data_IF_967608053266
#
_entry.id   IF_967608053266
#
_cell.length_a   1.000
_cell.length_b   1.000
_cell.length_c   1.000
_cell.angle_alpha   90.00
_cell.angle_beta   90.00
_cell.angle_gamma   90.00
#
_symmetry.space_group_name_H-M   'P 1'
#
loop_
_entity.id
_entity.type
_entity.pdbx_description
1 polymer ?
#
# COMPACT_ATOMS: atom_id res chain seq x y z
N UNK A 1 5.19 12.43 1.18
CA UNK A 1 5.53 11.75 1.99
C UNK A 1 6.55 13.04 2.81
N UNK A 2 7.54 13.55 1.97
CA UNK A 2 8.34 14.80 2.39
C UNK A 2 8.15 15.83 3.71
N UNK A 3 6.74 15.83 3.62
CA UNK A 3 6.68 16.69 4.85
C UNK A 3 6.85 15.73 6.54
N UNK A 4 7.51 16.93 7.39
CA UNK A 4 7.73 16.61 8.51
C UNK A 4 6.17 15.88 8.83
N UNK A 5 6.41 15.06 9.95
CA UNK A 5 5.53 14.09 10.55
C UNK A 5 3.63 13.57 9.76
N UNK A 6 4.26 13.43 7.97
CA UNK A 6 3.03 13.32 7.00
C UNK A 6 3.04 11.48 7.53
N UNK A 7 4.25 10.70 7.60
CA UNK A 7 4.63 9.42 7.88
C UNK A 7 4.07 9.15 9.22
N UNK A 8 3.84 9.64 10.28
CA UNK A 8 3.20 9.44 11.90
C UNK A 8 1.82 9.69 11.36
N UNK A 9 1.29 10.38 10.78
CA UNK A 9 -0.29 10.67 10.44
C UNK A 9 -0.98 9.16 9.38
N UNK A 10 -0.21 9.07 8.32
CA UNK A 10 0.19 7.87 7.47
C UNK A 10 0.07 6.37 8.22
N UNK A 11 0.83 6.47 9.22
CA UNK A 11 0.76 5.18 10.18
C UNK A 11 -0.65 4.98 11.22
N UNK A 12 -0.64 6.07 11.64
CA UNK A 12 -1.96 6.39 12.66
C UNK A 12 -3.28 5.87 11.49
N UNK A 13 -3.60 6.25 10.30
CA UNK A 13 -4.56 5.65 9.20
C UNK A 13 -4.70 4.50 9.12
N UNK A 14 -3.12 3.78 8.72
CA UNK A 14 -3.22 2.57 8.58
C UNK A 14 -3.58 2.28 9.51
N UNK A 15 -3.50 2.12 10.86
CA UNK A 15 -3.74 1.42 12.15
C UNK A 15 -5.16 1.31 12.58
N UNK A 16 -5.89 2.93 12.45
CA UNK A 16 -7.30 3.22 12.62
C UNK A 16 -8.15 2.12 11.60
N UNK A 17 -7.81 2.12 10.22
CA UNK A 17 -8.67 1.00 9.47
C UNK A 17 -8.21 0.12 9.17
N UNK A 18 -7.15 -0.68 10.51
CA UNK A 18 -6.63 -2.34 10.32
C UNK A 18 -5.63 -2.11 8.89
N UNK A 19 -5.59 -1.32 8.25
CA UNK A 19 -4.87 -1.92 6.77
C UNK A 19 -3.54 -2.64 6.85
N UNK A 20 -3.46 -3.77 6.33
CA UNK A 20 -2.01 -4.63 6.40
C UNK A 20 -1.12 -4.09 5.44
N UNK A 21 -1.76 -3.97 4.51
CA UNK A 21 -0.32 -3.09 3.55
C UNK A 21 -1.41 -2.03 2.76
N UNK A 22 -0.32 -0.55 2.80
CA UNK A 22 -0.90 0.48 2.31
C UNK A 22 0.08 0.98 1.27
N UNK A 23 -0.56 1.41 -0.12
CA UNK A 23 -0.07 1.96 -1.28
C UNK A 23 -0.42 3.37 -0.81
N UNK A 24 1.02 4.23 -1.50
CA UNK A 24 1.24 5.70 -1.31
C UNK A 24 1.89 6.05 -2.71
N UNK A 25 1.25 7.01 -3.41
CA UNK A 25 1.68 7.71 -4.46
C UNK A 25 2.42 9.12 -3.58
N UNK A 26 3.07 10.03 -4.47
CA UNK A 26 2.76 11.29 -4.35
C UNK A 26 3.86 11.36 -3.30
N UNK A 27 4.92 10.28 -3.13
CA UNK A 27 6.25 10.14 -2.01
C UNK A 27 6.52 11.71 -1.77
N UNK A 28 7.36 12.41 -3.43
CA UNK A 28 8.06 13.18 -3.29
C UNK A 28 9.50 12.60 -2.61
N UNK A 29 9.84 11.36 -2.53
CA UNK A 29 11.08 11.02 -2.24
C UNK A 29 12.14 10.68 -3.08
N UNK A 30 13.13 10.87 -2.94
CA UNK A 30 14.14 10.60 -4.14
C UNK A 30 14.95 8.87 -3.80
N UNK A 31 15.48 8.42 -5.02
CA UNK A 31 16.05 7.24 -4.56
C UNK A 31 14.96 6.18 -4.17
N UNK A 32 14.92 4.74 -3.81
CA UNK A 32 14.93 3.62 -3.56
C UNK A 32 15.52 2.95 -2.36
N UNK A 33 14.54 2.86 -1.63
CA UNK A 33 15.00 2.13 0.09
C UNK A 33 13.85 1.83 0.33
N UNK A 34 14.41 1.03 2.33
CA UNK A 34 13.29 0.64 3.01
C UNK A 34 13.65 1.60 4.38
N UNK A 35 12.89 1.64 5.28
CA UNK A 35 12.60 2.41 6.63
C UNK A 35 11.89 1.50 7.53
N UNK A 36 12.82 1.15 8.67
CA UNK A 36 11.87 0.34 9.82
C UNK A 36 11.03 1.42 10.32
N UNK A 37 9.71 1.37 10.80
CA UNK A 37 8.48 2.23 11.26
C UNK A 37 8.83 1.82 13.12
N UNK A 38 8.60 2.52 14.08
CA UNK A 38 8.43 2.49 15.40
C UNK A 38 7.63 1.72 16.00
N UNK A 39 6.32 1.41 15.13
CA UNK A 39 5.05 0.44 15.25
C UNK A 39 5.56 -1.13 14.77
N UNK A 40 7.26 -1.49 14.66
CA UNK A 40 7.48 -2.99 14.00
C UNK A 40 6.84 -3.26 12.97
N UNK A 41 6.09 -2.00 12.17
CA UNK A 41 6.28 -2.37 10.51
C UNK A 41 7.13 -1.92 9.81
N UNK A 42 7.11 -1.77 8.70
CA UNK A 42 8.34 -1.12 7.22
C UNK A 42 7.71 -0.02 6.37
N UNK A 43 8.52 0.76 5.99
CA UNK A 43 7.95 1.06 4.63
C UNK A 43 9.15 0.88 4.07
N UNK A 44 8.81 0.79 2.55
CA UNK A 44 9.52 0.65 1.16
C UNK A 44 9.20 1.53 0.42
N UNK A 45 10.02 2.10 -0.45
CA UNK A 45 9.94 3.45 -1.20
C UNK A 45 10.60 3.43 -2.79
N UNK A 46 10.12 3.87 -3.40
CA UNK A 46 10.78 3.91 -4.90
C UNK A 46 10.92 5.39 -5.23
N UNK A 47 11.45 6.44 -5.84
CA UNK A 47 11.32 7.77 -6.36
C UNK A 47 12.72 8.02 -7.48
N UNK A 48 12.88 9.28 -7.73
CA UNK A 48 13.99 9.27 -9.09
C UNK A 48 14.94 8.89 -8.21
N UNK A 49 16.01 8.18 -9.24
CA UNK A 49 17.67 7.72 -9.00
C UNK A 49 18.44 8.52 -9.10
N UNK A 50 18.57 10.12 -9.51
CA UNK A 50 19.66 10.81 -9.20
C UNK A 50 18.86 11.52 -8.06
N UNK A 51 20.32 11.84 -6.85
CA UNK A 51 20.30 12.09 -6.01
C UNK A 51 19.68 13.77 -5.57
N UNK A 52 20.03 14.49 -6.92
CA UNK A 52 19.12 16.01 -6.93
C UNK A 52 18.04 16.63 -7.94
N UNK A 53 17.59 14.97 -8.07
CA UNK A 53 16.18 15.00 -9.22
C UNK A 53 15.26 15.83 -8.15
N UNK A 54 14.46 16.60 -8.97
CA UNK A 54 13.04 17.18 -8.44
C UNK A 54 11.95 16.23 -7.55
N UNK A 55 11.48 16.76 -6.45
CA UNK A 55 10.67 16.15 -5.53
C UNK A 55 9.65 16.07 -6.07
N UNK A 56 8.75 15.16 -7.46
CA UNK A 56 8.09 15.35 -7.96
C UNK A 56 7.09 13.99 -7.85
N UNK A 57 7.65 13.04 -7.94
CA UNK A 57 7.17 11.48 -7.99
C UNK A 57 7.17 10.55 -7.27
N UNK A 58 7.19 8.85 -6.62
CA UNK A 58 7.64 8.51 -5.75
C UNK A 58 6.16 7.57 -5.46
N UNK A 59 6.92 6.32 -5.19
CA UNK A 59 5.81 5.56 -4.37
C UNK A 59 6.37 4.90 -3.26
N UNK A 60 5.46 4.39 -2.91
CA UNK A 60 5.86 3.41 -1.29
C UNK A 60 5.09 2.42 -1.27
N UNK A 61 4.98 1.46 -0.40
CA UNK A 61 4.50 0.40 0.50
C UNK A 61 4.64 0.65 1.72
N UNK A 62 3.52 0.72 2.51
CA UNK A 62 3.72 0.76 4.31
C UNK A 62 3.02 -0.19 4.81
N UNK A 63 4.00 -0.98 5.44
CA UNK A 63 3.43 -2.47 5.59
C UNK A 63 3.30 -2.82 7.17
N UNK A 64 2.26 -3.39 7.32
CA UNK A 64 2.09 -3.54 8.90
C UNK A 64 3.33 -4.33 9.60
N UNK A 65 3.75 -4.82 10.62
CA UNK A 65 4.09 -5.81 11.09
C UNK A 65 3.65 -7.28 11.00
N UNK A 66 2.51 -7.50 10.33
CA UNK A 66 1.84 -9.00 10.01
C UNK A 66 2.73 -9.11 8.47
N UNK A 67 2.82 -7.77 7.54
CA UNK A 67 2.90 -7.92 6.35
C UNK A 67 4.71 -7.71 5.81
N UNK A 68 5.37 -7.16 6.97
CA UNK A 68 6.45 -6.74 6.90
C UNK A 68 6.94 -8.52 7.15
N UNK A 69 6.49 -9.25 8.15
CA UNK A 69 6.71 -10.91 8.03
C UNK A 69 6.51 -11.79 7.25
N UNK A 70 5.56 -11.48 6.36
CA UNK A 70 5.27 -12.44 5.11
C UNK A 70 5.78 -11.58 3.74
N UNK A 71 6.88 -10.54 4.36
CA UNK A 71 7.15 -10.12 2.36
C UNK A 71 8.37 -10.88 2.51
N UNK A 72 8.33 -11.40 1.14
CA UNK A 72 9.42 -12.55 0.39
C UNK A 72 10.27 -11.18 -0.11
N UNK A 73 10.25 -10.46 -0.64
CA UNK A 73 11.03 -9.05 -1.63
C UNK A 73 10.25 -8.16 -2.13
N UNK A 74 10.64 -7.30 -2.43
CA UNK A 74 10.30 -6.20 -2.88
C UNK A 74 11.27 -5.40 -4.46
N UNK A 75 10.82 -4.80 -5.41
CA UNK A 75 11.92 -4.09 -6.33
C UNK A 75 10.98 -3.03 -6.68
N UNK A 76 12.02 -2.43 -6.97
CA UNK A 76 11.75 -0.49 -7.83
C UNK A 76 12.17 -0.84 -9.43
N UNK A 77 10.76 -0.08 -9.83
CA UNK A 77 10.76 -0.15 -11.31
C UNK A 77 10.78 1.69 -12.04
N UNK A 78 11.84 2.42 -11.82
CA UNK A 78 11.80 3.82 -11.55
C UNK A 78 11.36 4.28 -10.31
N UNK A 79 10.69 5.59 -10.73
CA UNK A 79 9.98 6.65 -9.37
C UNK A 79 8.66 6.27 -9.38
N UNK A 80 7.79 5.37 -10.57
CA UNK A 80 5.98 5.71 -10.53
C UNK A 80 5.91 4.40 -10.31
N UNK A 81 6.88 3.05 -10.20
CA UNK A 81 6.42 1.60 -9.69
C UNK A 81 7.26 0.69 -8.52
N UNK A 82 6.88 0.46 -7.71
CA UNK A 82 6.70 -0.77 -6.66
C UNK A 82 6.00 -1.42 -6.83
N UNK A 83 7.02 -2.98 -7.06
CA UNK A 83 6.35 -4.37 -6.15
C UNK A 83 6.74 -5.06 -5.29
N UNK A 84 6.21 -5.87 -4.63
CA UNK A 84 6.28 -6.33 -3.34
C UNK A 84 5.62 -7.71 -3.15
N UNK A 85 6.44 -8.91 -3.24
CA UNK A 85 5.80 -10.27 -3.05
C UNK A 85 5.85 -10.95 -1.39
N UNK A 86 4.90 -11.14 -1.53
CA UNK A 86 4.52 -11.55 0.23
C UNK A 86 4.30 -12.98 0.42
N UNK A 87 4.75 -14.17 0.70
CA UNK A 87 3.94 -15.33 2.06
C UNK A 87 2.39 -15.45 2.11
N UNK A 88 1.42 -16.31 1.33
CA UNK A 88 0.30 -16.32 1.72
C UNK A 88 -0.20 -17.41 2.41
N UNK A 89 -1.12 -17.77 3.83
CA UNK A 89 -1.25 -18.83 4.24
C UNK A 89 -1.38 -20.12 3.29
N UNK A 90 -1.27 -20.12 1.71
CA UNK A 90 -1.26 -21.29 1.00
C UNK A 90 0.25 -20.84 0.30
N UNK A 91 0.54 -22.64 0.65
CA UNK A 91 1.85 -23.16 0.03
C UNK A 91 1.53 -23.10 -1.57
N UNK A 92 2.86 -22.64 -2.39
CA UNK A 92 2.69 -22.42 -3.48
C UNK A 92 2.34 -21.18 -4.09
N UNK A 93 1.21 -20.41 -3.67
CA UNK A 93 1.02 -19.22 -3.67
C UNK A 93 1.34 -17.97 -2.66
N UNK A 94 1.98 -17.28 -4.09
CA UNK A 94 2.75 -15.90 -3.14
C UNK A 94 1.31 -14.74 -3.42
N UNK A 95 1.47 -13.73 -3.17
CA UNK A 95 0.73 -12.30 -3.33
C UNK A 95 1.58 -11.55 -3.54
N UNK A 96 1.15 -10.75 -4.96
CA UNK A 96 2.16 -10.00 -5.80
C UNK A 96 1.42 -8.29 -5.73
N UNK A 97 1.75 -7.70 -5.13
CA UNK A 97 1.18 -6.14 -4.44
C UNK A 97 1.88 -5.51 -5.58
N UNK A 98 1.63 -4.48 -7.15
CA UNK A 98 2.30 -3.75 -7.72
C UNK A 98 1.37 -2.20 -7.65
N UNK A 99 2.36 -1.69 -6.46
CA UNK A 99 1.60 0.21 -6.39
C UNK A 99 2.51 0.91 -6.99
N UNK A 100 1.54 1.88 -8.01
CA UNK A 100 2.17 2.59 -8.91
C UNK A 100 1.18 4.26 -9.35
N UNK A 101 2.02 4.98 -9.76
CA UNK A 101 1.54 6.96 -9.82
C UNK A 101 2.01 6.81 -11.22
N UNK A 102 1.10 6.85 -11.90
CA UNK A 102 0.97 7.08 -13.32
C UNK A 102 0.72 8.54 -13.68
N UNK A 103 1.74 9.15 -15.08
CA UNK A 103 1.44 9.89 -15.66
C UNK A 103 0.12 11.11 -15.93
N UNK A 104 -0.35 12.23 -15.67
CA UNK A 104 -1.40 12.56 -16.22
C UNK A 104 -2.07 12.52 -16.99
N UNK A 105 -3.22 12.66 -17.33
CA UNK A 105 -4.15 12.72 -18.78
C UNK A 105 -3.12 13.41 -19.72
N UNK A 106 -2.56 15.16 -19.30
CA UNK A 106 -2.44 15.95 -20.08
C UNK A 106 -0.79 16.03 -20.23
N UNK A 107 -0.11 14.68 -19.86
CA UNK A 107 1.40 14.49 -20.24
C UNK A 107 1.03 13.72 -21.98
N UNK A 108 2.47 13.99 -22.35
CA UNK A 108 2.49 13.30 -23.37
C UNK A 108 2.40 12.20 -23.66
N UNK A 109 1.97 11.78 -24.79
CA UNK A 109 1.94 10.38 -25.05
C UNK A 109 3.10 9.47 -24.69
N UNK A 110 4.01 10.08 -25.15
CA UNK A 110 5.74 9.14 -25.14
C UNK A 110 5.74 8.59 -23.68
N UNK A 111 5.50 9.55 -22.85
CA UNK A 111 5.98 9.65 -20.68
C UNK A 111 4.46 8.63 -20.63
N UNK A 112 3.36 8.20 -21.20
CA UNK A 112 2.52 7.93 -20.71
C UNK A 112 2.58 6.39 -21.38
N UNK A 113 3.54 5.77 -22.84
CA UNK A 113 3.22 4.88 -23.41
C UNK A 113 4.51 3.89 -22.28
N UNK A 114 6.21 5.24 -22.13
CA UNK A 114 6.94 4.68 -21.48
C UNK A 114 6.21 3.81 -20.33
N UNK A 115 5.40 4.60 -19.60
CA UNK A 115 4.70 3.81 -18.28
C UNK A 115 3.83 2.61 -18.42
N UNK A 116 3.10 2.69 -19.57
CA UNK A 116 2.05 1.61 -19.73
C UNK A 116 2.90 0.09 -20.04
N UNK A 117 4.09 0.43 -21.02
CA UNK A 117 4.98 -1.26 -21.67
C UNK A 117 5.95 -1.40 -20.45
N UNK A 118 6.87 -0.38 -19.59
CA UNK A 118 6.90 -1.07 -18.32
C UNK A 118 6.06 -1.49 -16.81
N UNK A 119 4.83 -0.82 -16.58
CA UNK A 119 3.57 -1.62 -16.22
C UNK A 119 3.99 -3.28 -16.56
N UNK A 120 3.35 -3.00 -17.94
CA UNK A 120 3.33 -4.26 -18.71
C UNK A 120 4.16 -5.69 -18.76
N UNK A 121 5.24 -4.69 -18.24
CA UNK A 121 6.45 -6.00 -18.04
C UNK A 121 6.35 -6.21 -16.41
N UNK A 122 6.26 -5.81 -15.40
CA UNK A 122 6.05 -5.98 -13.92
C UNK A 122 5.04 -6.89 -14.14
N UNK A 123 3.90 -6.69 -14.87
CA UNK A 123 2.67 -7.57 -14.51
C UNK A 123 3.33 -9.10 -14.91
N UNK A 124 3.77 -9.25 -16.46
CA UNK A 124 4.28 -10.55 -17.22
C UNK A 124 5.37 -11.75 -16.42
N UNK A 125 6.08 -10.74 -15.56
CA UNK A 125 6.86 -11.44 -14.63
C UNK A 125 6.15 -11.97 -13.36
N UNK A 126 4.91 -11.86 -13.25
CA UNK A 126 3.64 -12.27 -12.20
C UNK A 126 3.25 -13.75 -12.45
N UNK A 127 3.71 -14.52 -12.06
CA UNK A 127 3.05 -15.78 -12.15
C UNK A 127 1.88 -15.79 -12.50
N UNK A 128 1.01 -16.44 -13.22
CA UNK A 128 -0.67 -16.57 -13.30
C UNK A 128 -1.16 -17.48 -12.45
N UNK A 129 -0.34 -18.31 -11.27
CA UNK A 129 -0.88 -19.02 -10.48
C UNK A 129 -1.03 -18.30 -9.03
N UNK A 130 0.14 -17.26 -9.08
CA UNK A 130 0.02 -16.45 -7.91
C UNK A 130 -1.58 -15.51 -7.64
N UNK A 131 -1.64 -14.95 -6.80
CA UNK A 131 -2.64 -13.88 -6.52
C UNK A 131 -1.87 -12.34 -7.07
N UNK A 132 -1.95 -11.62 -7.93
CA UNK A 132 -1.85 -10.05 -8.76
C UNK A 132 -2.48 -9.33 -7.78
N UNK A 133 -2.65 -8.08 -7.31
CA UNK A 133 -3.06 -6.39 -7.23
C UNK A 133 -2.31 -5.70 -7.50
N UNK A 134 -2.63 -5.13 -8.47
CA UNK A 134 -2.31 -3.57 -9.00
C UNK A 134 -3.13 -2.71 -8.29
N UNK A 135 -2.36 -1.77 -7.42
CA UNK A 135 -3.15 -0.59 -7.36
C UNK A 135 -2.57 0.80 -7.39
N UNK A 136 -3.85 1.63 -6.64
CA UNK A 136 -2.69 3.68 -6.57
C UNK A 136 -3.59 4.15 -7.84
N UNK A 137 -2.43 5.38 -7.91
CA UNK A 137 -3.30 6.37 -8.63
C UNK A 137 -2.91 6.14 -10.27
N UNK A 138 -4.02 5.74 -11.10
CA UNK A 138 -3.34 5.81 -12.17
C UNK A 138 -3.72 7.05 -13.04
N UNK A 139 -4.26 7.91 -12.67
CA UNK A 139 -5.19 8.99 -13.33
C UNK A 139 -6.11 8.56 -14.24
N UNK A 140 -6.63 7.74 -14.10
CA UNK A 140 -7.15 6.74 -15.20
C UNK A 140 -8.82 7.01 -14.98
N UNK A 141 -9.94 7.78 -15.53
CA UNK A 141 -11.32 7.52 -15.16
C UNK A 141 -11.83 6.40 -16.13
N UNK A 142 -12.37 5.20 -15.75
CA UNK A 142 -12.92 4.42 -16.89
C UNK A 142 -13.68 4.43 -16.68
N UNK A 143 -14.98 4.97 -16.31
CA UNK A 143 -16.26 5.20 -16.78
C UNK A 143 -17.30 4.54 -16.52
N UNK A 144 -18.50 4.40 -16.33
CA UNK A 144 -19.27 3.56 -16.15
C UNK A 144 -19.65 2.21 -17.42
N UNK A 145 -19.51 3.02 -18.82
CA UNK A 145 -19.60 2.16 -20.09
C UNK A 145 -18.29 0.98 -19.66
N UNK A 146 -19.24 -0.46 -19.49
CA UNK A 146 -17.92 -1.28 -20.05
C UNK A 146 -18.22 -2.29 -21.15
N UNK A 147 -18.43 -1.57 -22.12
CA UNK A 147 -18.60 -2.28 -23.87
C UNK A 147 -17.51 -2.84 -23.83
N UNK A 148 -17.64 -4.50 -24.51
CA UNK A 148 -15.73 -4.69 -24.39
C UNK A 148 -14.83 -4.88 -23.44
N UNK A 149 -15.19 -4.64 -22.30
CA UNK A 149 -14.44 -5.12 -21.48
C UNK A 149 -14.94 -5.50 -20.23
N UNK A 150 -16.45 -6.14 -20.21
CA UNK A 150 -17.65 -6.72 -19.68
C UNK A 150 -16.55 -7.91 -18.32
N UNK A 151 -16.01 -8.85 -19.01
CA UNK A 151 -14.84 -9.70 -18.48
C UNK A 151 -14.26 -9.01 -16.86
N UNK A 152 -13.56 -7.73 -16.99
CA UNK A 152 -12.58 -7.55 -15.88
C UNK A 152 -13.27 -5.98 -15.44
N UNK A 153 -14.31 -5.03 -16.00
CA UNK A 153 -15.10 -3.91 -15.68
C UNK A 153 -16.64 -3.89 -14.75
N UNK A 154 -17.03 -3.74 -14.44
CA UNK A 154 -18.53 -3.83 -13.57
C UNK A 154 -18.47 -2.81 -14.24
N UNK A 155 -20.42 -2.10 -14.25
CA UNK A 155 -20.86 -0.75 -14.33
C UNK A 155 -21.41 0.16 -13.42
N UNK A 156 -20.68 -0.03 -12.29
CA UNK A 156 -20.72 1.27 -11.04
C UNK A 156 -19.28 1.97 -11.03
N UNK A 157 -18.68 2.00 -12.21
CA UNK A 157 -17.42 3.13 -11.67
C UNK A 157 -18.30 4.73 -11.79
N UNK A 158 -17.61 5.72 -12.05
CA UNK A 158 -17.79 6.97 -11.90
C UNK A 158 -17.38 7.55 -12.92
N UNK A 159 -18.32 8.54 -13.91
CA UNK A 159 -18.10 9.44 -14.95
C UNK A 159 -17.79 8.79 -16.55
N UNK A 160 -16.94 9.75 -17.17
CA UNK A 160 -16.95 9.00 -18.42
C UNK A 160 -15.71 8.78 -18.56
N UNK A 161 -15.36 7.85 -19.79
CA UNK A 161 -14.02 7.20 -19.54
C UNK A 161 -12.90 8.40 -20.30
N UNK A 162 -11.75 8.81 -19.76
CA UNK A 162 -10.50 9.01 -20.43
C UNK A 162 -9.47 8.76 -20.83
N UNK A 163 -8.34 9.35 -21.81
CA UNK A 163 -7.39 8.60 -22.51
C UNK A 163 -6.69 7.74 -21.58
N UNK A 164 -6.40 8.03 -20.41
CA UNK A 164 -5.57 7.10 -19.51
C UNK A 164 -6.76 6.17 -18.86
N UNK A 165 -7.99 6.25 -18.82
CA UNK A 165 -9.04 5.11 -19.16
C UNK A 165 -9.17 4.06 -19.56
N UNK A 166 -8.74 4.43 -21.24
CA UNK A 166 -9.07 3.66 -22.39
C UNK A 166 -7.40 2.68 -21.86
N UNK A 167 -6.32 3.53 -22.05
CA UNK A 167 -5.12 3.10 -21.69
C UNK A 167 -4.82 1.52 -20.88
N UNK A 168 -5.38 1.89 -19.56
CA UNK A 168 -5.64 1.23 -18.56
C UNK A 168 -6.95 -0.10 -18.53
N UNK A 169 -7.94 0.19 -19.14
CA UNK A 169 -8.94 -0.84 -19.61
C UNK A 169 -8.24 -1.24 -20.52
N UNK A 170 -7.26 -1.54 -21.22
CA UNK A 170 -6.69 -2.22 -22.09
C UNK A 170 -5.80 -2.91 -21.58
N UNK A 171 -5.12 -2.24 -20.48
CA UNK A 171 -3.75 -3.20 -19.99
C UNK A 171 -4.53 -4.10 -18.93
N UNK A 172 -5.54 -3.68 -18.35
CA UNK A 172 -6.77 -4.84 -18.02
C UNK A 172 -6.93 -5.77 -18.68
N UNK A 173 -7.56 -5.50 -19.62
CA UNK A 173 -8.34 -6.60 -20.53
C UNK A 173 -7.55 -7.53 -20.87
N UNK A 174 -6.09 -7.19 -21.46
CA UNK A 174 -5.08 -8.36 -22.05
C UNK A 174 -4.58 -8.54 -20.90
N UNK A 175 -3.71 -8.51 -19.57
CA UNK A 175 -3.88 -8.71 -18.24
C UNK A 175 -4.94 -9.69 -17.57
N UNK A 176 -6.27 -9.47 -17.99
CA UNK A 176 -7.13 -10.46 -17.02
C UNK A 176 -7.34 -9.85 -15.63
N UNK A 177 -6.86 -8.60 -15.76
CA UNK A 177 -7.01 -7.55 -14.04
C UNK A 177 -8.53 -6.91 -13.73
N UNK A 178 -9.40 -7.75 -12.87
CA UNK A 178 -10.68 -6.87 -12.91
C UNK A 178 -10.86 -5.75 -11.82
N UNK A 179 -11.25 -5.09 -12.30
CA UNK A 179 -11.06 -2.90 -11.72
C UNK A 179 -12.11 -3.18 -10.30
N UNK A 180 -11.28 -3.61 -9.31
CA UNK A 180 -12.36 -3.98 -8.19
C UNK A 180 -13.41 -2.16 -8.02
N UNK A 181 -12.84 -1.43 -8.54
CA UNK A 181 -13.91 0.32 -8.27
C UNK A 181 -14.71 0.06 -9.18
N UNK A 182 -15.29 -0.79 -10.13
CA UNK A 182 -16.29 -0.81 -10.78
C UNK A 182 -17.66 -1.83 -10.65
N UNK A 183 -17.28 -3.03 -9.82
CA UNK A 183 -17.54 -3.96 -9.94
C UNK A 183 -18.93 -4.24 -8.83
N UNK A 184 -18.45 -3.26 -7.39
CA UNK A 184 -19.77 -3.07 -6.47
C UNK A 184 -20.26 -1.77 -6.61
N UNK A 185 -21.70 -1.95 -6.06
CA UNK A 185 -22.66 -1.13 -6.36
C UNK A 185 -22.31 -0.09 -5.21
N UNK A 186 -22.13 1.27 -5.45
CA UNK A 186 -21.70 2.06 -3.98
C UNK A 186 -22.49 3.80 -4.62
N UNK A 187 -22.87 4.02 -3.48
CA UNK A 187 -23.25 5.47 -3.60
C UNK A 187 -21.75 6.17 -3.98
N UNK A 188 -22.32 7.49 -5.19
CA UNK A 188 -20.83 8.37 -5.70
C UNK A 188 -20.23 8.54 -4.49
N UNK A 189 -19.78 9.42 -3.47
CA UNK A 189 -19.29 9.30 -2.03
C UNK A 189 -18.33 8.38 -1.85
N UNK A 190 -18.71 6.99 -2.35
CA UNK A 190 -18.16 5.96 -1.87
C UNK A 190 -17.41 5.33 -3.18
N UNK A 191 -17.04 6.10 -4.76
CA UNK A 191 -16.53 5.65 -5.40
C UNK A 191 -15.26 6.83 -5.88
N UNK A 192 -15.95 8.19 -5.64
CA UNK A 192 -15.26 9.39 -5.54
C UNK A 192 -13.67 8.98 -5.44
N UNK A 193 -12.61 9.28 -5.85
CA UNK A 193 -11.25 9.19 -4.93
C UNK A 193 -10.55 10.27 -4.96
N UNK A 194 -11.05 11.04 -5.85
CA UNK A 194 -10.07 12.46 -5.60
C UNK A 194 -11.16 13.46 -5.96
N UNK A 195 -10.99 15.01 -4.88
CA UNK A 195 -11.83 16.33 -5.58
C UNK A 195 -10.22 17.15 -5.52
N UNK A 196 -11.12 17.86 -6.67
CA UNK A 196 -10.18 19.56 -7.27
C UNK A 196 -10.13 19.92 -5.88
N UNK A 197 -9.14 21.36 -6.31
CA UNK A 197 -8.97 22.20 -4.96
C UNK A 197 -10.24 22.97 -4.86
N UNK A 198 -10.74 23.20 -6.23
CA UNK A 198 -11.92 23.89 -5.79
C UNK A 198 -13.18 23.33 -5.38
N UNK A 199 -13.21 21.95 -5.17
CA UNK A 199 -14.11 21.38 -4.53
C UNK A 199 -15.15 20.45 -4.83
N UNK A 200 -15.37 21.34 -6.73
CA UNK A 200 -16.36 21.06 -7.40
C UNK A 200 -16.72 19.77 -8.46
N UNK A 201 -15.67 19.43 -8.53
CA UNK A 201 -14.92 17.99 -9.29
C UNK A 201 -14.58 16.55 -8.32
N UNK A 202 -15.45 15.59 -9.06
CA UNK A 202 -14.84 14.23 -7.95
C UNK A 202 -14.44 13.04 -8.94
N UNK A 203 -13.67 13.11 -9.51
CA UNK A 203 -13.27 11.96 -10.22
C UNK A 203 -12.44 11.02 -9.34
N UNK A 204 -12.74 9.09 -10.47
CA UNK A 204 -12.49 7.82 -9.74
C UNK A 204 -11.09 7.37 -10.71
N UNK A 205 -9.81 7.85 -9.81
CA UNK A 205 -8.64 7.65 -10.36
C UNK A 205 -7.51 6.69 -10.01
N UNK A 206 -8.21 6.25 -8.85
CA UNK A 206 -6.91 5.55 -7.75
C UNK A 206 -7.98 4.21 -7.79
N UNK A 207 -7.20 2.96 -8.06
CA UNK A 207 -7.74 1.71 -8.51
C UNK A 207 -7.09 0.54 -8.00
N UNK A 208 -7.77 0.03 -7.49
CA UNK A 208 -6.95 -1.65 -6.80
C UNK A 208 -8.18 -2.57 -8.06
N UNK A 209 -6.68 -3.24 -8.51
CA UNK A 209 -7.33 -4.36 -9.37
C UNK A 209 -6.70 -5.68 -9.05
N UNK A 210 -7.45 -6.24 -9.63
CA UNK A 210 -7.11 -8.57 -9.00
C UNK A 210 -7.11 -8.84 -10.32
N UNK A 211 -5.78 -10.04 -10.46
CA UNK A 211 -6.53 -10.95 -11.47
C UNK A 211 -7.11 -11.67 -11.47
N UNK A 212 -8.06 -11.98 -12.71
CA UNK A 212 -9.47 -12.72 -12.38
C UNK A 212 -9.55 -14.23 -11.69
N UNK A 213 -8.19 -14.74 -11.99
CA UNK A 213 -8.35 -16.09 -11.22
C UNK A 213 -9.08 -16.08 -10.04
N UNK A 214 -8.75 -15.13 -9.45
CA UNK A 214 -8.85 -14.68 -7.97
C UNK A 214 -10.07 -13.44 -7.73
N UNK A 215 -10.82 -13.33 -8.59
CA UNK A 215 -11.62 -11.94 -8.37
C UNK A 215 -12.45 -12.16 -7.05
N UNK A 216 -12.90 -13.61 -6.89
CA UNK A 216 -13.42 -14.19 -5.79
C UNK A 216 -12.81 -13.54 -4.73
N UNK A 217 -11.48 -13.67 -4.41
CA UNK A 217 -11.00 -13.23 -2.87
C UNK A 217 -11.37 -11.51 -2.80
N UNK A 218 -12.15 -10.57 -3.93
CA UNK A 218 -11.97 -9.24 -3.46
C UNK A 218 -13.48 -9.08 -3.04
N UNK A 219 -13.56 -8.82 -1.89
CA UNK A 219 -15.32 -9.13 -1.34
C UNK A 219 -15.95 -7.65 -1.12
N UNK A 220 -15.01 -6.57 -1.28
CA UNK A 220 -14.98 -5.16 -1.38
C UNK A 220 -14.46 -4.06 -1.75
N UNK A 221 -14.38 -2.96 -2.65
CA UNK A 221 -13.99 -2.18 -2.68
C UNK A 221 -14.48 -0.71 -2.42
N UNK A 222 -13.73 0.42 -1.90
CA UNK A 222 -14.68 1.23 -1.16
C UNK A 222 -13.75 2.50 -0.66
N UNK A 223 -14.25 3.57 -1.32
CA UNK A 223 -13.48 5.07 -0.76
C UNK A 223 -13.47 5.14 0.95
N UNK A 224 -13.16 5.73 1.34
CA UNK A 224 -12.29 5.70 3.13
C UNK A 224 -12.72 7.46 3.04
N UNK A 225 -13.50 8.30 2.81
CA UNK A 225 -13.26 9.83 2.69
C UNK A 225 -13.19 10.34 4.64
N UNK A 226 -13.16 9.33 5.41
CA UNK A 226 -13.14 9.69 6.72
C UNK A 226 -11.43 10.10 7.35
N UNK A 227 -10.93 9.12 6.17
CA UNK A 227 -9.31 8.86 6.57
C UNK A 227 -9.12 10.67 6.22
N UNK A 228 -7.63 10.71 6.72
CA UNK A 228 -7.67 12.35 7.09
C UNK A 228 -5.87 12.42 7.46
N UNK A 229 -5.12 12.93 6.35
CA UNK A 229 -3.81 13.74 6.32
C UNK A 229 -3.42 14.82 5.25
N UNK A 230 -4.35 15.44 5.71
CA UNK A 230 -4.79 16.52 4.26
C UNK A 230 -3.80 16.24 3.10
N UNK A 231 -4.46 15.54 2.05
CA UNK A 231 -4.78 15.27 0.88
C UNK A 231 -5.75 15.23 0.48
N UNK A 232 -5.86 15.87 -1.40
CA UNK A 232 -7.08 16.36 -2.20
C UNK A 232 -7.15 14.63 -2.25
N UNK A 233 -6.75 13.91 -2.34
CA UNK A 233 -6.58 12.00 -2.79
C UNK A 233 -7.69 11.70 -1.43
N UNK A 234 -9.05 10.88 -1.54
CA UNK A 234 -9.32 9.80 -0.40
C UNK A 234 -9.17 8.41 -0.43
N UNK A 235 -9.20 7.87 0.66
CA UNK A 235 -8.22 6.48 0.65
C UNK A 235 -9.14 5.54 0.53
N UNK A 236 -8.55 4.60 -1.12
CA UNK A 236 -9.49 3.48 -1.27
C UNK A 236 -8.80 2.23 -0.69
N UNK A 237 -10.17 1.60 -0.33
CA UNK A 237 -9.55 0.48 0.58
C UNK A 237 -10.42 -0.99 0.05
N UNK A 238 -9.76 -2.01 -0.35
CA UNK A 238 -9.98 -3.13 -0.72
C UNK A 238 -9.96 -4.25 0.24
N UNK A 239 -11.44 -4.75 0.77
CA UNK A 239 -11.23 -6.63 1.64
C UNK A 239 -10.92 -7.42 1.02
N UNK A 240 -9.87 -8.31 1.08
CA UNK A 240 -9.78 -9.20 0.44
C UNK A 240 -9.74 -10.67 1.48
N UNK A 241 -9.94 -11.84 0.94
CA UNK A 241 -10.51 -13.18 1.90
C UNK A 241 -10.03 -14.11 0.67
N UNK A 242 -8.42 -14.36 0.61
CA UNK A 242 -8.07 -15.37 -0.22
C UNK A 242 -8.93 -16.94 -0.30
N UNK A 243 -9.66 -17.19 -1.26
CA UNK A 243 -11.07 -18.07 -1.36
C UNK A 243 -10.01 -18.78 -2.72
N UNK A 244 -9.89 -20.54 -2.65
CA UNK A 244 -9.58 -20.96 -3.43
C UNK A 244 -10.71 -21.65 -4.18
N UNK A 245 -10.92 -22.24 -5.30
CA UNK A 245 -11.64 -23.38 -5.40
C UNK A 245 -11.01 -24.57 -5.31
N UNK A 246 -12.20 -25.38 -4.12
CA UNK A 246 -12.11 -26.80 -3.83
C UNK A 246 -12.00 -27.62 -5.29
N UNK A 247 -11.12 -28.26 -5.54
CA UNK A 247 -11.06 -29.27 -6.58
C UNK A 247 -11.27 -30.98 -5.74
N UNK A 248 -12.54 -31.24 -6.10
CA UNK A 248 -12.63 -32.80 -5.52
C UNK A 248 -12.03 -33.45 -6.57
N UNK A 249 -10.93 -33.99 -6.10
CA UNK A 249 -10.58 -35.03 -6.47
C UNK A 249 -11.34 -36.12 -6.08
N UNK A 250 -11.68 -36.46 -7.33
CA UNK A 250 -12.05 -37.93 -7.28
C UNK A 250 -11.24 -39.26 -6.56
N UNK A 251 -11.30 -39.57 -5.73
CA UNK A 251 -10.03 -40.47 -4.61
C UNK A 251 -9.81 -41.49 -5.46
N UNK A 252 -8.23 -41.16 -6.25
CA UNK A 252 -7.55 -41.86 -6.77
C UNK A 252 -6.48 -42.24 -5.67
N UNK A 253 -6.34 -42.90 -4.71
CA UNK A 253 -5.80 -43.46 -3.54
C UNK A 253 -4.57 -43.97 -3.99
N UNK A 254 -3.46 -43.13 -4.39
CA UNK A 254 -2.08 -42.71 -4.92
C UNK A 254 -1.62 -44.03 -3.61
N UNK A 255 -1.69 -45.62 -3.59
CA UNK A 255 -0.81 -46.08 -2.61
C UNK A 255 0.45 -46.22 -2.85
N UNK A 256 1.13 -45.23 -1.48
CA UNK A 256 2.16 -45.43 -1.39
C UNK A 256 3.00 -46.52 -0.63
N UNK A 257 3.63 -47.47 -1.36
CA UNK A 257 4.39 -48.41 -1.20
C UNK A 257 5.60 -48.06 0.15
N UNK A 258 5.55 -48.42 1.87
CA UNK A 258 6.50 -48.04 2.32
C UNK A 258 7.37 -49.20 1.76
N UNK A 259 8.51 -48.47 1.20
CA UNK A 259 9.75 -49.85 1.80
C UNK A 259 10.11 -49.38 2.97
N UNK A 260 10.45 -49.61 3.77
CA UNK A 260 11.61 -48.95 4.96
C UNK A 260 12.15 -50.06 5.03
N UNK A 261 13.62 -49.69 5.27
CA UNK A 261 14.69 -50.87 5.96
C UNK A 261 15.78 -50.96 4.64
N UNK A 262 16.66 -50.47 4.20
CA UNK A 262 18.12 -50.69 4.82
C UNK A 262 18.94 -49.26 4.75
N UNK A 263 19.23 -48.42 5.65
CA UNK A 263 20.87 -47.40 5.59
C UNK A 263 21.28 -47.53 7.09
N UNK A 264 22.54 -47.51 6.83
CA UNK A 264 23.56 -48.14 8.56
C UNK A 264 23.61 -46.51 9.19
N UNK A 265 23.76 -47.19 10.50
CA UNK A 265 23.73 -46.03 11.44
C UNK A 265 25.05 -44.88 11.20
N UNK A 266 25.43 -44.18 10.73
CA UNK A 266 26.49 -43.07 10.38
C UNK A 266 26.14 -42.66 11.53
N UNK A 267 27.56 -42.80 12.00
CA UNK A 267 28.04 -41.91 12.87
C UNK A 267 28.17 -40.50 12.61
N UNK A 268 27.75 -39.52 13.25
CA UNK A 268 27.86 -38.19 12.97
C UNK A 268 28.75 -37.15 13.22
N UNK A 269 30.08 -37.49 12.72
CA UNK A 269 31.48 -36.38 12.79
C UNK A 269 30.41 -35.40 12.84
N UNK A 270 29.91 -34.38 14.09
CA UNK A 270 29.98 -33.12 13.96
C UNK A 270 30.84 -32.19 13.79
N UNK A 271 30.87 -31.88 12.58
CA UNK A 271 31.62 -30.94 12.00
C UNK A 271 31.95 -29.92 12.85
N UNK A 272 33.13 -28.96 12.76
CA UNK A 272 33.54 -27.94 13.14
C UNK A 272 32.50 -26.52 13.43
N UNK A 273 31.90 -26.44 12.33
CA UNK A 273 30.65 -25.85 11.53
C UNK A 273 29.51 -25.50 12.66
N UNK A 274 28.99 -26.86 12.46
CA UNK A 274 27.65 -27.21 13.50
C UNK A 274 27.73 -27.00 15.02
N UNK A 275 29.23 -27.42 15.56
CA UNK A 275 29.71 -27.26 16.91
C UNK A 275 29.84 -25.87 17.09
N UNK A 276 30.47 -24.82 16.03
CA UNK A 276 30.11 -23.10 16.42
C UNK A 276 29.11 -22.95 15.85
N UNK A 277 28.41 -23.62 15.38
CA UNK A 277 26.88 -22.84 15.24
C UNK A 277 25.91 -23.13 16.82
N UNK A 278 26.05 -24.19 17.11
CA UNK A 278 25.84 -24.68 18.90
C UNK A 278 26.44 -23.87 20.05
N UNK A 279 27.44 -23.42 19.81
CA UNK A 279 28.14 -22.53 20.55
C UNK A 279 27.37 -21.13 20.52
N UNK A 280 27.67 -20.53 19.12
CA UNK A 280 26.66 -19.17 18.88
C UNK A 280 25.37 -19.06 19.31
N UNK A 281 24.35 -20.02 19.02
CA UNK A 281 23.21 -20.20 19.65
C UNK A 281 22.74 -20.28 21.00
N UNK A 282 23.69 -21.10 22.23
CA UNK A 282 23.74 -21.06 23.04
C UNK A 282 24.25 -20.01 23.81
N UNK A 283 25.04 -19.44 23.16
CA UNK A 283 25.79 -17.76 24.14
C UNK A 283 24.61 -17.17 23.48
N UNK A 284 24.29 -16.83 22.71
CA UNK A 284 22.96 -16.00 22.31
C UNK A 284 21.52 -16.12 22.98
N UNK A 285 21.28 -17.34 23.25
CA UNK A 285 20.24 -17.68 24.56
C UNK A 285 20.32 -17.42 25.26
N UNK A 286 21.46 -17.65 26.05
CA UNK A 286 22.25 -17.25 27.31
C UNK A 286 21.83 -16.07 27.52
N UNK A 287 22.71 -14.85 26.69
CA UNK A 287 22.69 -13.86 27.04
C UNK A 287 21.03 -12.92 26.72
N UNK A 288 20.34 -13.69 25.96
CA UNK A 288 19.05 -13.04 25.62
C UNK A 288 17.59 -13.30 27.32
N UNK A 289 18.68 -14.55 27.60
CA UNK A 289 17.60 -14.90 28.98
C UNK A 289 17.84 -13.86 30.18
N UNK A 290 19.83 -13.93 30.32
CA UNK A 290 20.39 -13.24 31.17
C UNK A 290 20.09 -11.62 31.19
N UNK A 291 20.24 -10.88 29.87
CA UNK A 291 20.94 -9.44 29.52
C UNK A 291 19.12 -8.81 29.12
N UNK A 292 18.31 -9.89 28.94
CA UNK A 292 16.67 -9.70 27.92
C UNK A 292 17.48 -9.27 26.68
N UNK A 293 16.33 -8.42 26.27
CA UNK A 293 16.29 -8.30 24.89
C UNK A 293 16.34 -6.45 24.89
N UNK A 294 17.28 -5.57 24.23
CA UNK A 294 17.63 -4.16 24.46
C UNK A 294 15.88 -4.19 24.13
N UNK A 295 14.84 -3.51 24.72
CA UNK A 295 13.86 -2.76 23.74
C UNK A 295 13.98 -1.53 24.05
N UNK A 296 14.60 -0.82 22.74
CA UNK A 296 14.19 -0.03 22.18
C UNK A 296 12.98 0.49 21.97
N UNK A 297 12.36 1.19 23.20
CA UNK A 297 11.36 2.02 23.37
C UNK A 297 11.59 3.34 22.40
N UNK A 298 11.34 3.15 21.26
CA UNK A 298 11.73 4.24 19.92
C UNK A 298 10.55 5.53 20.98
N UNK A 299 10.94 6.27 21.42
CA UNK A 299 10.17 7.94 22.35
C UNK A 299 8.94 8.29 20.79
N UNK A 300 8.09 8.13 21.26
CA UNK A 300 7.17 9.16 20.53
C UNK A 300 7.38 10.77 20.09
N UNK A 301 7.59 10.99 19.52
CA UNK A 301 8.14 12.40 19.39
C UNK A 301 7.35 13.63 19.03
N UNK A 302 5.82 12.82 18.53
CA UNK A 302 4.78 13.79 18.86
C UNK A 302 3.73 13.94 19.82
N UNK A 303 3.63 15.14 20.47
CA UNK A 303 2.99 15.35 21.69
C UNK A 303 1.83 14.86 21.87
N UNK A 304 1.07 14.81 22.76
CA UNK A 304 -0.46 14.29 23.02
C UNK A 304 -1.22 15.91 22.36
N UNK A 305 -0.49 16.97 22.41
CA UNK A 305 -1.06 18.18 22.15
C UNK A 305 -1.31 18.04 20.49
N UNK A 306 -0.19 17.77 19.61
CA UNK A 306 -0.16 18.03 18.56
C UNK A 306 -1.37 16.73 17.93
N UNK A 307 -1.30 15.60 18.88
CA UNK A 307 -2.36 14.84 18.11
C UNK A 307 -3.61 14.93 18.14
N UNK A 308 -3.90 15.57 19.43
CA UNK A 308 -5.27 16.80 19.73
C UNK A 308 -5.63 17.01 18.86
N UNK A 309 -4.81 18.53 18.23
CA UNK A 309 -4.73 19.09 16.96
C UNK A 309 -4.75 18.71 15.94
N UNK A 310 -4.44 17.14 15.00
CA UNK A 310 -4.60 16.49 14.21
C UNK A 310 -5.67 15.93 14.50
N UNK A 311 -6.67 15.47 15.50
CA UNK A 311 -7.70 14.82 15.89
C UNK A 311 -9.25 15.96 15.29
N UNK A 312 -8.55 17.06 15.82
CA UNK A 312 -9.76 18.38 15.72
C UNK A 312 -9.43 18.69 13.96
N UNK A 313 -8.74 18.95 13.52
CA UNK A 313 -8.32 18.88 12.11
C UNK A 313 -9.32 18.16 11.13
N UNK A 314 -9.22 16.88 11.62
CA UNK A 314 -10.00 15.58 11.25
C UNK A 314 -11.63 15.70 11.14
N UNK A 315 -11.95 16.52 12.98
CA UNK A 315 -13.44 16.44 12.77
C UNK A 315 -13.59 17.84 11.99
N UNK A 316 -13.32 18.91 11.59
CA UNK A 316 -13.37 19.68 10.45
C UNK A 316 -13.60 19.20 9.33
N UNK A 317 -12.76 18.02 9.04
CA UNK A 317 -13.16 17.42 7.88
C UNK A 317 -14.42 16.48 7.55
N UNK A 318 -15.21 16.24 8.52
CA UNK A 318 -15.97 15.67 8.88
C UNK A 318 -17.21 17.19 8.80
N UNK A 319 -17.13 18.17 8.91
CA UNK A 319 -17.79 19.27 8.38
C UNK A 319 -18.33 19.48 7.08
N UNK A 320 -16.44 19.47 6.07
CA UNK A 320 -16.22 19.31 4.42
C UNK A 320 -17.50 17.96 3.94
N UNK A 321 -17.46 17.46 4.72
CA UNK A 321 -17.84 16.02 3.73
C UNK A 321 -19.47 16.00 3.96
N UNK A 322 -20.08 16.38 5.68
CA UNK A 322 -21.36 16.28 5.63
C UNK A 322 -22.11 17.68 5.32
N UNK A 323 -21.47 19.25 4.17
CA UNK A 323 -21.82 20.12 4.22
C UNK A 323 -22.79 19.96 2.57
N UNK A 324 -24.17 20.40 2.87
CA UNK A 324 -25.11 20.22 1.81
C UNK A 324 -24.61 21.87 0.48
N UNK A 325 -24.65 22.69 0.79
CA UNK A 325 -24.63 23.75 0.06
C UNK A 325 -22.91 23.94 0.12
N UNK A 326 -23.23 24.97 -1.25
CA UNK A 326 -21.63 25.25 -1.71
C UNK A 326 -21.09 26.33 -0.54
N UNK A 327 -21.83 27.03 -0.03
CA UNK A 327 -21.55 28.12 1.28
C UNK A 327 -20.84 27.68 2.06
N UNK A 328 -22.09 26.37 2.49
CA UNK A 328 -21.48 25.72 3.89
C UNK A 328 -20.14 25.08 3.55
N UNK A 329 -19.70 24.22 2.52
CA UNK A 329 -18.57 24.06 2.46
C UNK A 329 -17.65 24.54 2.38
N UNK A 330 -17.38 26.12 1.68
CA UNK A 330 -16.43 26.84 2.05
C UNK A 330 -16.24 27.52 2.97
N UNK A 331 -16.84 27.72 3.80
CA UNK A 331 -16.78 28.04 5.15
C UNK A 331 -16.20 26.93 5.99
N UNK A 332 -16.92 25.67 6.22
CA UNK A 332 -16.09 24.25 6.52
C UNK A 332 -14.67 24.06 6.06
N UNK A 333 -14.29 24.37 4.25
CA UNK A 333 -12.86 24.54 4.16
C UNK A 333 -12.31 25.30 4.90
N UNK A 334 -12.70 27.28 5.05
CA UNK A 334 -11.90 27.63 5.90
C UNK A 334 -11.23 27.34 7.16
N UNK A 335 -12.30 26.77 8.07
CA UNK A 335 -12.14 26.12 9.19
C UNK A 335 -11.30 24.96 9.17
N UNK A 336 -11.32 23.53 8.20
CA UNK A 336 -10.10 23.08 7.87
C UNK A 336 -9.12 23.41 7.69
N UNK A 337 -8.79 24.34 6.54
CA UNK A 337 -7.76 25.17 6.30
C UNK A 337 -6.35 25.53 7.72
N UNK A 338 -7.18 26.71 8.53
CA UNK A 338 -6.44 26.88 9.61
C UNK A 338 -6.55 25.92 10.44
N UNK A 339 -6.84 25.07 11.34
CA UNK A 339 -6.89 23.45 11.44
C UNK A 339 -5.46 22.88 10.74
N UNK A 340 -5.45 22.59 9.56
CA UNK A 340 -4.17 22.13 9.26
C UNK A 340 -2.90 23.04 9.14
N UNK A 341 -2.86 24.18 9.09
CA UNK A 341 -1.51 25.39 9.23
C UNK A 341 -1.48 24.89 10.60
N UNK A 342 -2.25 25.03 11.99
CA UNK A 342 -1.90 24.76 13.64
C UNK A 342 -1.63 23.35 13.68
N UNK A 343 -1.64 22.21 12.90
CA UNK A 343 -0.89 21.39 12.54
C UNK A 343 0.48 20.94 12.30
N UNK A 344 0.39 21.51 11.22
CA UNK A 344 2.07 21.74 10.56
C UNK A 344 2.85 22.89 11.50
N UNK A 345 2.53 23.38 12.54
CA UNK A 345 3.22 24.42 13.30
C UNK A 345 3.41 23.49 14.03
N UNK A 346 2.56 22.88 15.04
CA UNK A 346 2.60 21.96 16.17
C UNK A 346 3.69 20.86 15.72
N UNK A 347 3.54 19.73 14.58
CA UNK A 347 4.49 19.22 14.47
C UNK A 347 5.91 19.75 13.96
N UNK A 348 6.29 21.44 13.79
CA UNK A 348 7.26 21.60 12.89
C UNK A 348 8.17 21.62 14.71
N UNK A 349 7.54 22.28 16.10
CA UNK A 349 7.86 22.61 16.98
C UNK A 349 8.15 21.66 17.73
N UNK A 350 6.90 19.92 17.77
CA UNK A 350 7.93 19.08 18.55
C UNK A 350 9.00 18.09 17.78
N UNK A 351 8.96 18.55 16.68
CA UNK A 351 10.54 17.97 15.82
C UNK A 351 11.51 18.80 16.98
N UNK A 352 11.49 19.72 16.44
CA UNK A 352 12.64 20.93 16.58
C UNK A 352 12.85 20.63 18.18
N UNK A 353 12.12 20.41 19.24
CA UNK A 353 12.13 19.98 20.84
C UNK A 353 12.64 18.92 20.84
N UNK A 354 11.93 17.61 19.99
CA UNK A 354 12.75 16.10 19.88
C UNK A 354 14.39 16.29 19.57
N UNK A 355 14.72 16.83 18.90
CA UNK A 355 16.14 17.20 18.02
C UNK A 355 17.25 17.83 19.01
N UNK A 356 16.49 19.04 19.50
CA UNK A 356 17.37 19.18 20.81
C UNK A 356 17.55 18.74 22.27
N UNK A 357 16.39 17.72 22.94
CA UNK A 357 16.57 16.76 23.83
C UNK A 357 17.86 15.90 23.09
N UNK A 358 17.72 15.75 21.86
CA UNK A 358 18.53 14.44 21.28
C UNK A 358 20.27 14.89 21.47
N UNK A 359 20.09 16.21 20.94
CA UNK A 359 21.39 16.80 21.37
C UNK A 359 22.00 17.19 22.26
N UNK A 360 20.93 17.12 23.50
CA UNK A 360 21.39 17.66 24.97
C UNK A 360 21.36 15.78 25.65
N UNK A 361 21.41 15.08 24.89
CA UNK A 361 21.22 13.61 25.77
C UNK A 361 22.49 13.03 25.03
N UNK A 362 23.03 13.14 24.33
CA UNK A 362 24.37 12.89 23.29
C UNK A 362 25.87 13.09 23.97
#
# INVERSE_FOLDING_TARGET
MWETGKISQIATEMRRYNLVVLGISETHWTQAGQKRLATGGMLIYSGHEKENAPHTQGVALMLSKVARNALVGWESHGSRIIKASFKTKKDGILMNIIQCYAPTNDNNDDIKDQFYERLQSVIEKCPRKDLTILMGDLNAKVGIDNTGYEDIMGRHGLGERNENGERFANLCAFNKLVIGGTIFPRKRIHKATWISPDHTTENQIDHICINKKFRRTMENVRTRRGADIASDHHLVVANLKLKLKKNWTTGQTAIQRSQALQDPLKEEESTMEDNWKGIKEALTSTCQEVLGLKKHHHKEWISIETLDKIKERKNKKAGINNSRTRAEKFQAQAKYTEANKQVKKSIRADKKKYIEELATTA
#
